data_IF_728629637779
#
_entry.id   IF_728629637779
#
_cell.length_a   1.000
_cell.length_b   1.000
_cell.length_c   1.000
_cell.angle_alpha   90.00
_cell.angle_beta   90.00
_cell.angle_gamma   90.00
#
_symmetry.space_group_name_H-M   'P 1'
#
loop_
_entity.id
_entity.type
_entity.pdbx_description
1 polymer ?
#
# COMPACT_ATOMS: atom_id res chain seq x y z
N UNK A 1 -10.49 -9.96 -9.76
CA UNK A 1 -9.64 -10.26 -9.21
C UNK A 1 -9.29 -10.34 -7.26
N UNK A 2 -9.33 -11.52 -6.83
CA UNK A 2 -9.19 -11.07 -5.10
C UNK A 2 -8.14 -10.20 -5.26
N UNK A 3 -8.23 -9.37 -4.03
CA UNK A 3 -7.41 -8.17 -3.74
C UNK A 3 -6.61 -8.99 -2.52
N UNK A 4 -5.14 -9.22 -2.53
CA UNK A 4 -4.79 -9.15 -1.08
C UNK A 4 -5.07 -8.80 -0.11
N UNK A 5 -4.80 -9.83 1.20
CA UNK A 5 -5.61 -9.24 2.67
C UNK A 5 -4.07 -9.37 3.18
N UNK A 6 -3.36 -8.45 3.29
CA UNK A 6 -2.26 -8.83 4.23
C UNK A 6 -2.01 -9.01 5.85
N UNK A 7 -1.03 -9.46 5.70
CA UNK A 7 -1.05 -10.26 7.28
C UNK A 7 -0.93 -8.92 8.35
N UNK A 8 -0.03 -7.73 7.66
CA UNK A 8 0.41 -6.79 8.64
C UNK A 8 -0.69 -5.62 8.01
N UNK A 9 -0.90 -4.19 8.64
CA UNK A 9 -1.49 -3.37 8.82
C UNK A 9 -1.49 -2.58 7.55
N UNK A 10 -2.38 -2.94 6.70
CA UNK A 10 -2.74 -1.52 5.41
C UNK A 10 -2.93 -0.34 6.42
N UNK A 11 -2.12 0.69 6.31
CA UNK A 11 -1.94 2.07 6.70
C UNK A 11 -2.26 3.21 5.41
N UNK A 12 -2.66 3.86 5.75
CA UNK A 12 -3.03 4.87 4.48
C UNK A 12 -3.29 6.76 4.85
N UNK A 13 -2.20 7.19 4.23
CA UNK A 13 -1.92 8.87 4.76
C UNK A 13 -1.88 9.51 3.36
N UNK A 14 -2.40 10.87 3.37
CA UNK A 14 -1.68 11.72 2.32
C UNK A 14 -0.21 12.03 1.85
N UNK A 15 -0.05 12.62 1.04
CA UNK A 15 1.61 12.87 0.79
C UNK A 15 1.59 14.25 1.38
N UNK A 16 2.61 14.74 2.32
CA UNK A 16 3.37 15.41 2.98
C UNK A 16 2.14 16.79 2.89
N UNK A 17 2.59 17.34 1.77
CA UNK A 17 2.67 18.60 1.07
C UNK A 17 0.97 18.66 0.22
N UNK A 18 0.23 17.71 0.92
CA UNK A 18 -1.11 17.25 0.81
C UNK A 18 -2.34 18.14 1.62
N UNK A 19 -2.90 19.07 1.30
CA UNK A 19 -3.67 19.63 2.21
C UNK A 19 -5.49 19.13 1.98
N UNK A 20 -6.25 19.09 2.72
CA UNK A 20 -7.66 19.09 2.68
C UNK A 20 -8.01 19.89 3.23
N UNK A 21 -8.86 20.76 2.49
CA UNK A 21 -9.84 21.99 2.39
C UNK A 21 -11.61 21.61 2.07
N UNK A 22 -12.19 22.45 3.37
CA UNK A 22 -13.75 21.73 3.58
C UNK A 22 -14.16 22.90 3.31
N UNK A 23 -15.15 23.19 2.52
CA UNK A 23 -15.76 24.93 2.59
C UNK A 23 -17.01 24.28 2.62
N UNK A 24 -17.58 24.30 4.05
CA UNK A 24 -18.96 23.69 4.57
C UNK A 24 -18.88 22.11 4.12
N UNK A 25 -20.67 21.80 3.92
CA UNK A 25 -21.00 20.54 3.56
C UNK A 25 -20.20 19.92 2.10
N UNK A 26 -20.59 21.64 1.44
CA UNK A 26 -20.64 21.31 -0.32
C UNK A 26 -19.45 20.80 -0.95
N UNK A 27 -18.26 21.31 -0.58
CA UNK A 27 -17.21 21.35 -1.01
C UNK A 27 -16.00 20.67 -0.31
N UNK A 28 -15.54 19.82 -0.93
CA UNK A 28 -14.28 19.01 -0.39
C UNK A 28 -13.38 18.91 -1.64
N UNK A 29 -12.11 19.39 -1.23
CA UNK A 29 -10.85 19.89 -2.16
C UNK A 29 -9.71 18.97 -1.78
N UNK A 30 -8.80 18.42 -2.51
CA UNK A 30 -7.37 18.00 -1.97
C UNK A 30 -6.76 18.64 -2.63
N UNK A 31 -5.92 19.69 -2.16
CA UNK A 31 -4.58 20.37 -2.39
C UNK A 31 -3.58 19.59 -2.49
N UNK A 32 -2.87 18.98 -3.58
CA UNK A 32 -1.51 18.61 -3.96
C UNK A 32 -0.03 18.91 -4.87
N UNK A 33 0.56 18.51 -4.64
CA UNK A 33 2.09 18.71 -5.97
C UNK A 33 1.47 18.47 -7.02
N UNK A 34 0.04 18.28 -7.95
CA UNK A 34 -0.18 17.92 -8.93
C UNK A 34 -1.57 18.74 -8.92
N UNK A 35 -1.81 19.90 -8.34
CA UNK A 35 -2.98 20.36 -8.28
C UNK A 35 -4.55 19.77 -7.35
N UNK A 36 -5.23 20.54 -7.17
CA UNK A 36 -6.09 20.80 -6.61
C UNK A 36 -7.27 19.67 -7.32
N UNK A 37 -8.00 18.69 -6.25
CA UNK A 37 -8.39 17.83 -6.97
C UNK A 37 -10.13 17.75 -5.76
N UNK A 38 -10.96 18.27 -6.50
CA UNK A 38 -12.13 17.93 -6.43
C UNK A 38 -12.75 16.74 -5.88
N UNK A 39 -12.96 16.70 -4.70
CA UNK A 39 -13.13 15.28 -3.62
C UNK A 39 -15.06 15.53 -4.35
N UNK A 40 -15.36 13.78 -5.02
CA UNK A 40 -17.17 13.94 -5.35
C UNK A 40 -17.44 13.58 -4.15
N UNK A 41 -17.53 12.13 -3.71
CA UNK A 41 -17.98 11.80 -2.34
C UNK A 41 -17.46 12.55 -1.20
N UNK A 42 -18.94 13.43 -0.67
CA UNK A 42 -18.60 14.05 0.59
C UNK A 42 -18.93 13.72 2.05
N UNK A 43 -19.67 12.19 1.57
CA UNK A 43 -20.04 11.57 3.09
C UNK A 43 -19.14 11.91 3.99
N UNK A 44 -20.09 11.49 5.11
CA UNK A 44 -19.16 11.99 6.72
C UNK A 44 -17.99 10.53 6.77
N UNK A 45 -17.88 9.36 6.04
CA UNK A 45 -17.02 8.29 6.02
C UNK A 45 -15.95 8.73 5.67
N UNK A 46 -15.66 9.37 4.25
CA UNK A 46 -14.95 10.17 3.52
C UNK A 46 -14.00 11.52 4.02
N UNK A 47 -15.12 12.00 4.54
CA UNK A 47 -14.67 13.18 5.49
C UNK A 47 -13.40 13.16 6.66
N UNK A 48 -13.72 11.96 7.30
CA UNK A 48 -13.29 11.20 8.55
C UNK A 48 -12.33 10.83 8.13
N UNK A 49 -12.34 9.85 6.83
CA UNK A 49 -10.86 9.24 6.72
C UNK A 49 -9.74 10.28 6.41
N UNK A 50 -10.01 11.41 5.23
CA UNK A 50 -9.05 11.72 5.08
C UNK A 50 -8.77 12.99 6.24
N UNK A 51 -9.63 13.68 7.26
CA UNK A 51 -9.07 14.16 8.08
C UNK A 51 -8.07 13.49 9.01
N UNK A 52 -7.99 12.12 9.01
CA UNK A 52 -7.42 11.03 9.58
C UNK A 52 -6.01 10.94 8.91
N UNK A 53 -5.86 10.65 7.56
CA UNK A 53 -4.62 10.55 6.51
C UNK A 53 -4.05 12.01 6.58
N UNK A 54 -4.99 13.24 6.76
CA UNK A 54 -3.93 14.33 6.57
C UNK A 54 -3.27 14.29 8.22
N UNK A 55 -3.54 13.75 9.70
CA UNK A 55 -2.75 13.42 10.48
C UNK A 55 -1.51 12.39 10.46
N UNK A 56 -1.48 11.58 9.23
CA UNK A 56 -0.57 10.63 9.24
C UNK A 56 -0.68 9.47 8.76
N UNK A 57 -0.46 8.51 9.06
CA UNK A 57 -0.66 6.99 8.25
C UNK A 57 -2.11 6.63 9.24
N UNK A 58 -2.52 6.33 9.02
CA UNK A 58 -4.22 5.56 9.69
C UNK A 58 -4.72 4.15 8.48
N UNK A 59 -5.03 3.24 9.78
CA UNK A 59 -5.78 1.85 9.08
C UNK A 59 -7.05 2.39 9.10
N UNK A 60 -7.94 2.50 7.70
CA UNK A 60 -8.95 2.95 7.62
C UNK A 60 -10.23 1.99 8.01
N UNK A 61 -9.59 0.70 8.64
CA UNK A 61 -10.26 -0.43 8.92
C UNK A 61 -10.93 0.52 10.46
N UNK A 62 -9.98 1.11 11.02
CA UNK A 62 -10.47 1.68 12.12
C UNK A 62 -11.21 2.74 12.31
N UNK A 63 -12.34 2.91 11.02
CA UNK A 63 -12.96 4.27 10.98
C UNK A 63 -14.10 3.21 11.49
N UNK A 64 -15.28 3.88 12.66
CA UNK A 64 -16.04 2.93 12.86
C UNK A 64 -17.21 2.09 11.82
N UNK A 65 -17.65 3.02 10.71
CA UNK A 65 -18.27 2.76 10.13
C UNK A 65 -17.76 2.30 8.79
N UNK A 66 -16.58 1.50 9.15
CA UNK A 66 -15.69 0.61 7.92
C UNK A 66 -15.50 -0.63 9.07
N UNK A 67 -15.61 -0.76 10.30
CA UNK A 67 -15.27 -1.45 11.20
C UNK A 67 -16.03 -3.11 10.86
N UNK A 68 -16.91 -3.32 10.89
CA UNK A 68 -17.97 -4.61 10.13
C UNK A 68 -17.11 -5.07 8.87
N UNK A 69 -17.27 -4.28 7.44
CA UNK A 69 -17.04 -4.51 6.60
C UNK A 69 -14.93 -4.63 6.56
N UNK A 70 -14.48 -4.24 7.47
CA UNK A 70 -13.15 -4.64 7.37
C UNK A 70 -13.11 -5.94 8.11
N UNK A 71 -13.45 -6.19 9.29
CA UNK A 71 -13.42 -7.66 10.17
C UNK A 71 -13.94 -8.69 8.70
N UNK A 72 -15.16 -8.61 8.02
CA UNK A 72 -15.37 -9.16 6.83
C UNK A 72 -14.28 -9.52 6.08
N UNK A 73 -13.73 -8.32 5.25
CA UNK A 73 -12.58 -8.44 4.28
C UNK A 73 -11.75 -9.14 4.99
N UNK A 74 -11.27 -9.45 5.92
CA UNK A 74 -10.24 -9.80 6.85
C UNK A 74 -10.19 -11.28 6.64
N UNK A 75 -11.45 -11.78 6.85
CA UNK A 75 -12.00 -12.91 7.27
C UNK A 75 -12.28 -13.48 5.68
N UNK A 76 -13.02 -13.16 4.40
CA UNK A 76 -13.32 -13.29 3.52
C UNK A 76 -12.55 -13.50 2.07
N UNK A 77 -11.84 -12.10 2.10
CA UNK A 77 -11.12 -11.77 1.22
C UNK A 77 -12.08 -10.34 0.48
N UNK A 78 -13.33 -10.01 0.90
CA UNK A 78 -14.28 -9.45 0.11
C UNK A 78 -14.45 -8.18 0.42
N UNK A 79 -14.19 -7.07 -0.18
CA UNK A 79 -14.24 -5.72 0.79
C UNK A 79 -15.75 -5.62 0.24
N UNK A 80 -16.17 -4.89 1.52
CA UNK A 80 -18.21 -4.80 1.54
C UNK A 80 -18.16 -3.23 0.54
N UNK A 81 -18.96 -2.75 -0.01
CA UNK A 81 -19.49 -1.28 -0.47
C UNK A 81 -19.25 -0.15 -0.16
N UNK A 82 -18.87 0.02 1.46
CA UNK A 82 -18.45 1.24 2.17
C UNK A 82 -17.08 1.49 1.75
N UNK A 83 -16.66 0.11 1.95
CA UNK A 83 -15.20 -0.08 1.78
C UNK A 83 -14.55 0.74 0.03
N UNK A 84 -15.87 -0.10 -0.94
CA UNK A 84 -15.58 0.21 -2.16
C UNK A 84 -15.44 1.15 -2.45
N UNK A 85 -16.20 2.10 -2.22
CA UNK A 85 -16.99 3.15 -2.12
C UNK A 85 -15.40 4.45 -1.98
N UNK A 86 -15.21 4.56 -0.57
CA UNK A 86 -14.38 5.11 -0.04
C UNK A 86 -12.54 4.71 -0.61
N UNK A 87 -12.50 3.78 -1.88
CA UNK A 87 -11.00 3.33 -2.38
C UNK A 87 -11.48 4.04 -3.59
N UNK A 88 -12.64 3.75 -4.38
CA UNK A 88 -13.19 4.89 -5.14
C UNK A 88 -12.37 6.58 -5.23
N UNK A 89 -13.23 6.70 -4.31
CA UNK A 89 -12.20 7.98 -3.90
C UNK A 89 -11.26 8.42 -3.85
N UNK A 90 -10.09 7.62 -2.74
CA UNK A 90 -8.72 7.06 -3.10
C UNK A 90 -8.14 7.29 -4.31
N UNK A 91 -8.51 6.87 -5.10
CA UNK A 91 -8.26 6.26 -6.36
C UNK A 91 -8.24 7.38 -6.99
N UNK A 92 -9.29 8.64 -6.94
CA UNK A 92 -9.53 9.25 -7.47
C UNK A 92 -8.77 10.57 -6.96
N UNK A 93 -8.05 10.57 -5.73
CA UNK A 93 -6.68 11.65 -5.43
C UNK A 93 -5.53 10.43 -6.36
N UNK A 94 -5.67 9.75 -6.89
CA UNK A 94 -4.07 8.79 -6.97
C UNK A 94 -2.91 9.19 -6.41
N UNK A 95 -1.93 9.34 -6.99
CA UNK A 95 -0.38 10.08 -6.44
C UNK A 95 -0.42 10.65 -5.00
N UNK A 96 -1.98 11.38 -4.54
CA UNK A 96 -2.11 12.21 -3.18
C UNK A 96 -2.13 11.02 -2.53
N UNK A 97 -1.87 10.06 -2.48
CA UNK A 97 -2.47 8.62 -1.50
C UNK A 97 -0.97 8.24 -1.36
N UNK A 98 -0.31 8.29 -0.08
CA UNK A 98 0.67 7.16 0.40
C UNK A 98 -0.05 5.61 1.36
N UNK A 99 -0.04 4.80 0.45
CA UNK A 99 -0.05 3.78 0.94
C UNK A 99 0.99 2.78 1.65
N UNK A 100 1.00 2.79 2.68
CA UNK A 100 1.59 1.97 3.54
C UNK A 100 1.56 0.84 4.07
N UNK A 101 3.03 -0.24 4.85
CA UNK A 101 2.94 -1.23 5.34
C UNK A 101 2.79 -1.25 6.60
N UNK A 102 2.43 -1.49 7.86
CA UNK A 102 2.71 -1.33 9.14
C UNK A 102 2.29 -2.86 9.74
N UNK A 103 3.25 -2.96 10.73
CA UNK A 103 3.22 -4.02 11.68
C UNK A 103 2.17 -3.95 12.86
N UNK A 104 2.08 -4.96 13.72
CA UNK A 104 1.11 -4.81 14.79
C UNK A 104 1.64 -4.41 16.03
N UNK A 105 2.69 -3.69 16.04
CA UNK A 105 3.77 -3.40 17.17
C UNK A 105 4.04 -2.19 17.06
N UNK A 106 2.87 -1.07 16.77
CA UNK A 106 2.15 0.68 16.76
C UNK A 106 3.66 1.08 16.50
N UNK A 107 4.94 0.46 16.02
CA UNK A 107 6.12 1.25 15.65
C UNK A 107 6.20 2.15 14.26
N UNK A 108 4.14 2.27 13.80
CA UNK A 108 4.30 3.04 12.58
C UNK A 108 4.52 2.11 11.56
N UNK A 109 4.95 2.65 10.15
CA UNK A 109 4.93 2.24 8.96
C UNK A 109 6.70 1.28 8.60
N UNK A 110 6.45 0.24 8.34
CA UNK A 110 7.57 -0.54 7.80
C UNK A 110 8.25 -0.03 6.10
N UNK A 111 7.49 0.16 5.44
CA UNK A 111 7.53 0.32 4.31
C UNK A 111 6.47 1.57 4.15
N UNK A 112 6.72 2.66 2.94
CA UNK A 112 5.84 3.54 2.38
C UNK A 112 5.35 3.60 1.02
N UNK A 113 4.62 3.89 0.13
CA UNK A 113 4.39 3.74 -1.16
C UNK A 113 4.02 5.34 -1.74
N UNK A 114 5.15 5.81 -2.02
CA UNK A 114 4.91 7.50 -2.61
C UNK A 114 5.10 7.19 -4.12
N UNK A 115 4.00 8.24 -4.75
CA UNK A 115 3.73 8.04 -6.18
C UNK A 115 4.80 9.01 -6.84
N UNK A 116 5.34 8.74 -7.62
CA UNK A 116 5.98 9.74 -8.61
C UNK A 116 5.14 10.67 -9.72
N UNK A 117 3.53 10.04 -9.94
CA UNK A 117 2.88 10.49 -10.83
C UNK A 117 1.49 10.84 -10.33
N UNK A 118 0.59 12.06 -10.91
CA UNK A 118 -0.44 12.02 -10.21
C UNK A 118 -1.66 11.27 -10.15
N UNK A 119 -1.59 10.17 -11.65
CA UNK A 119 -2.99 9.17 -11.61
C UNK A 119 -2.35 7.89 -10.28
N UNK A 120 -1.77 7.48 -9.91
CA UNK A 120 -1.42 6.82 -9.90
C UNK A 120 -2.03 5.79 -8.68
N UNK A 121 -2.64 4.42 -9.11
CA UNK A 121 -3.71 3.89 -8.08
C UNK A 121 -3.12 2.63 -7.70
N UNK A 122 -2.64 2.00 -6.36
CA UNK A 122 -2.39 0.94 -5.97
C UNK A 122 -3.77 0.11 -5.69
N UNK A 123 -3.74 -0.88 -6.17
CA UNK A 123 -3.91 -1.98 -5.43
C UNK A 123 -2.80 -3.42 -4.50
N UNK A 124 -3.05 -3.88 -3.34
CA UNK A 124 -2.08 -4.93 -3.24
C UNK A 124 -2.57 -6.17 -4.30
N UNK A 125 -1.43 -7.08 -4.43
CA UNK A 125 -1.61 -8.00 -5.68
C UNK A 125 -1.34 -9.11 -4.65
N UNK A 126 -2.14 -10.67 -4.64
CA UNK A 126 -1.62 -11.92 -3.86
C UNK A 126 -0.48 -12.35 -4.64
N UNK A 127 0.43 -12.62 -4.21
CA UNK A 127 1.59 -13.46 -4.41
C UNK A 127 1.98 -14.72 -3.84
N UNK A 128 1.46 -15.44 -4.62
CA UNK A 128 1.79 -17.02 -3.64
C UNK A 128 3.25 -17.36 -3.37
N UNK A 129 3.56 -18.20 -2.30
CA UNK A 129 4.86 -18.33 -1.48
C UNK A 129 6.09 -18.93 -2.14
N UNK A 130 5.26 -19.76 -3.09
CA UNK A 130 6.17 -20.40 -4.51
C UNK A 130 6.40 -19.94 -5.80
N UNK A 131 5.46 -18.56 -5.69
CA UNK A 131 5.87 -17.98 -6.92
C UNK A 131 7.24 -17.01 -7.07
N UNK A 132 8.35 -17.32 -8.26
CA UNK A 132 9.27 -16.86 -8.50
C UNK A 132 9.05 -15.46 -8.87
N UNK A 133 9.83 -14.44 -8.11
CA UNK A 133 9.68 -12.67 -7.46
C UNK A 133 11.14 -12.53 -8.19
N UNK A 134 11.46 -11.84 -9.07
CA UNK A 134 12.49 -10.92 -9.10
C UNK A 134 12.10 -9.56 -8.87
N UNK A 135 13.72 -9.13 -8.98
CA UNK A 135 13.65 -7.32 -8.85
C UNK A 135 13.02 -7.11 -10.60
N UNK A 136 12.52 -5.78 -10.90
CA UNK A 136 12.33 -5.62 -12.09
C UNK A 136 14.02 -4.63 -12.78
N UNK A 137 14.24 -4.89 -13.53
CA UNK A 137 15.64 -4.63 -13.96
C UNK A 137 15.62 -3.09 -13.68
N UNK A 138 16.96 -2.71 -13.84
CA UNK A 138 17.04 -1.48 -13.48
C UNK A 138 16.09 -0.67 -11.70
N UNK A 139 15.51 -1.21 -11.07
CA UNK A 139 15.37 -1.21 -10.03
C UNK A 139 16.74 -0.89 -9.27
N UNK A 140 16.36 -0.14 -8.12
CA UNK A 140 17.84 0.17 -7.24
C UNK A 140 16.81 0.51 -5.60
N UNK A 141 17.99 0.16 -4.64
CA UNK A 141 17.98 0.81 -3.63
C UNK A 141 18.98 2.08 -3.22
N UNK A 142 18.04 3.05 -2.49
CA UNK A 142 19.03 4.09 -2.90
C UNK A 142 19.03 4.47 -1.21
N UNK A 143 19.87 5.59 -1.10
CA UNK A 143 19.97 6.63 0.16
C UNK A 143 19.99 8.01 0.10
N UNK A 144 18.43 8.30 0.53
CA UNK A 144 17.82 9.74 -0.07
C UNK A 144 17.98 10.43 1.22
N UNK A 145 18.53 11.41 1.68
CA UNK A 145 17.82 12.88 2.85
C UNK A 145 18.26 11.37 4.17
N UNK A 146 18.87 9.89 4.07
CA UNK A 146 18.97 9.14 5.30
C UNK A 146 17.68 8.36 5.41
N UNK A 147 17.05 8.16 4.35
CA UNK A 147 15.91 7.32 3.92
C UNK A 147 16.30 6.15 3.00
N UNK A 148 16.23 4.88 2.97
CA UNK A 148 16.32 3.58 1.91
C UNK A 148 15.11 3.82 1.01
N UNK A 149 15.44 4.11 -0.04
CA UNK A 149 14.26 4.44 -1.22
C UNK A 149 14.08 3.10 -2.41
N UNK A 150 13.96 2.61 -2.40
CA UNK A 150 13.52 1.61 -3.57
C UNK A 150 13.00 1.90 -4.60
N UNK A 151 12.97 2.36 -5.79
CA UNK A 151 12.78 2.54 -7.09
C UNK A 151 13.26 2.25 -8.37
N UNK A 152 12.26 2.44 -9.18
CA UNK A 152 12.57 2.20 -10.75
C UNK A 152 12.30 3.04 -11.22
N UNK A 153 13.02 3.54 -13.06
CA UNK A 153 12.45 4.11 -13.79
C UNK A 153 11.26 3.87 -14.61
N UNK A 154 10.54 4.82 -14.51
CA UNK A 154 9.26 4.42 -15.24
C UNK A 154 8.09 3.47 -14.82
N UNK A 155 8.56 3.34 -13.28
CA UNK A 155 7.25 3.00 -12.32
C UNK A 155 6.79 4.38 -11.90
N UNK A 156 5.33 3.68 -11.72
CA UNK A 156 4.43 4.82 -11.19
C UNK A 156 5.06 5.47 -9.29
N UNK A 157 5.39 4.26 -8.96
CA UNK A 157 5.29 4.15 -7.17
C UNK A 157 7.19 4.15 -6.91
N UNK A 158 7.70 5.20 -5.98
CA UNK A 158 9.04 4.04 -5.46
C UNK A 158 8.68 4.13 -3.79
N UNK A 159 9.51 3.15 -3.19
CA UNK A 159 8.80 2.99 -1.60
C UNK A 159 9.60 3.14 -0.83
N UNK A 160 9.61 3.84 0.19
CA UNK A 160 10.49 4.15 1.14
C UNK A 160 10.60 3.30 2.05
N UNK A 161 11.73 2.83 2.53
CA UNK A 161 12.06 1.56 3.51
C UNK A 161 12.32 2.03 4.85
N UNK A 162 11.32 2.10 5.68
CA UNK A 162 10.96 3.01 7.00
C UNK A 162 11.91 2.23 7.98
N UNK A 163 11.75 0.82 7.98
CA UNK A 163 12.29 0.03 9.24
C UNK A 163 12.81 -1.20 8.73
N UNK A 164 13.62 -2.08 9.18
CA UNK A 164 13.39 -3.90 9.44
C UNK A 164 12.17 -4.15 9.82
N UNK A 165 11.39 -4.71 9.26
CA UNK A 165 11.87 -6.40 8.14
C UNK A 165 11.66 -5.47 6.77
N UNK A 166 11.04 -4.71 6.32
CA UNK A 166 11.13 -4.79 4.92
C UNK A 166 12.53 -3.50 4.19
N UNK A 167 13.23 -3.41 4.61
CA UNK A 167 14.75 -3.11 4.05
C UNK A 167 15.08 -4.02 4.13
N UNK A 168 15.35 -5.19 4.65
CA UNK A 168 16.54 -6.11 4.97
C UNK A 168 15.74 -7.38 3.50
N UNK A 169 14.69 -6.97 3.66
CA UNK A 169 13.52 -8.05 2.19
C UNK A 169 14.29 -7.57 1.08
N UNK A 170 13.85 -6.13 1.00
CA UNK A 170 14.30 -5.40 0.08
C UNK A 170 15.92 -5.20 -0.89
N UNK A 171 16.74 -5.70 0.35
CA UNK A 171 17.91 -5.67 -0.14
C UNK A 171 18.33 -7.43 -0.41
N UNK A 172 17.46 -8.44 0.41
CA UNK A 172 17.57 -10.10 0.08
C UNK A 172 16.71 -9.98 -1.62
N UNK A 173 15.52 -9.38 -1.76
CA UNK A 173 15.37 -9.50 -3.38
C UNK A 173 16.12 -8.81 -4.43
N UNK A 174 16.99 -8.12 -3.83
CA UNK A 174 17.89 -7.65 -4.99
C UNK A 174 19.23 -8.56 -5.28
N UNK A 175 19.62 -9.60 -4.77
CA UNK A 175 20.38 -11.18 -4.67
C UNK A 175 19.69 -11.88 -5.55
N UNK A 176 18.95 -11.47 -7.09
CA UNK A 176 18.61 -12.26 -7.61
C UNK A 176 17.25 -12.82 -7.66
N UNK A 177 16.53 -13.53 -8.91
CA UNK A 177 15.70 -14.63 -8.72
C UNK A 177 15.01 -15.47 -6.75
N UNK A 178 14.14 -15.20 -6.82
CA UNK A 178 14.04 -16.08 -5.17
C UNK A 178 12.22 -16.64 -5.22
N UNK A 179 11.67 -17.21 -3.97
CA UNK A 179 10.82 -16.75 -3.38
C UNK A 179 10.26 -16.33 -2.07
N UNK A 180 9.00 -15.67 -1.76
CA UNK A 180 8.77 -15.63 -0.50
C UNK A 180 9.44 -17.21 0.35
N UNK A 181 9.82 -18.06 0.12
CA UNK A 181 9.75 -18.78 1.46
C UNK A 181 11.23 -19.22 1.41
N UNK A 182 11.99 -18.98 0.66
CA UNK A 182 13.49 -18.71 0.26
C UNK A 182 14.03 -17.28 1.31
N UNK A 183 13.50 -16.28 1.01
CA UNK A 183 13.43 -14.57 1.71
C UNK A 183 13.36 -15.32 2.91
N UNK A 184 12.02 -15.84 3.78
CA UNK A 184 11.63 -15.91 5.05
C UNK A 184 13.04 -17.07 5.76
N UNK A 185 12.85 -17.84 5.05
CA UNK A 185 14.06 -18.49 5.42
C UNK A 185 15.77 -18.15 5.81
N UNK A 186 16.04 -17.56 5.13
CA UNK A 186 17.41 -16.83 4.90
C UNK A 186 17.89 -15.61 6.11
N UNK A 187 16.54 -14.78 6.09
CA UNK A 187 16.50 -13.61 6.90
C UNK A 187 15.64 -14.12 8.49
N UNK A 188 15.74 -15.25 8.39
CA UNK A 188 14.67 -16.14 9.85
C UNK A 188 13.16 -14.66 10.24
N UNK A 189 12.21 -14.72 9.12
CA UNK A 189 11.43 -13.63 9.19
C UNK A 189 10.24 -14.56 9.12
N UNK A 190 8.96 -14.03 9.67
CA UNK A 190 7.89 -14.71 9.46
C UNK A 190 7.74 -14.83 7.84
N UNK A 191 7.37 -15.37 6.80
CA UNK A 191 6.54 -15.78 5.86
C UNK A 191 5.66 -14.64 5.50
N UNK A 192 4.51 -15.23 6.49
CA UNK A 192 3.13 -13.45 6.31
C UNK A 192 4.01 -12.07 6.14
N UNK A 193 4.60 -11.66 6.42
CA UNK A 193 5.47 -10.37 6.49
C UNK A 193 6.33 -10.50 5.30
N UNK A 194 6.78 -11.15 4.86
CA UNK A 194 8.17 -11.08 3.68
C UNK A 194 6.77 -10.98 2.55
N UNK A 195 5.87 -12.06 2.50
CA UNK A 195 4.19 -11.90 1.54
C UNK A 195 4.10 -10.72 1.58
N UNK A 196 3.29 -9.51 2.26
CA UNK A 196 2.63 -8.54 2.28
C UNK A 196 4.32 -7.32 2.02
N UNK A 197 5.14 -7.60 2.24
CA UNK A 197 6.24 -6.50 1.62
C UNK A 197 6.75 -6.97 0.48
N UNK A 198 6.56 -8.10 -0.59
CA UNK A 198 6.62 -8.58 -1.53
C UNK A 198 5.44 -8.63 -2.35
N UNK A 199 4.21 -8.23 -1.46
CA UNK A 199 2.85 -7.98 -2.50
C UNK A 199 2.93 -6.50 -2.85
N UNK A 200 3.18 -5.42 -1.45
CA UNK A 200 3.35 -4.16 -1.84
C UNK A 200 4.27 -3.56 -3.18
N UNK A 201 5.46 -4.05 -3.33
CA UNK A 201 6.39 -4.15 -3.75
C UNK A 201 6.03 -4.57 -5.08
N UNK A 202 5.41 -5.50 -5.26
CA UNK A 202 4.70 -6.51 -6.86
C UNK A 202 3.71 -5.64 -6.82
N UNK A 203 3.01 -4.70 -6.62
CA UNK A 203 1.80 -4.49 -6.41
C UNK A 203 1.93 -2.73 -7.08
N UNK A 204 3.51 -2.10 -6.41
CA UNK A 204 3.51 -0.72 -6.99
C UNK A 204 5.00 -1.12 -8.37
N UNK A 205 4.97 -2.61 -8.84
CA UNK A 205 5.28 -2.20 -10.12
C UNK A 205 6.98 -2.87 -10.18
N UNK A 206 7.18 -2.58 -8.44
CA UNK A 206 9.29 -2.95 -8.43
C UNK A 206 9.37 -4.20 -8.39
N UNK A 207 8.47 -5.59 -8.37
CA UNK A 207 9.04 -6.75 -8.78
C UNK A 207 8.02 -6.96 -10.14
N UNK A 208 8.74 -8.50 -10.56
CA UNK A 208 8.39 -9.18 -11.36
C UNK A 208 8.29 -10.78 -10.65
N UNK A 209 6.73 -11.10 -11.12
CA UNK A 209 5.98 -12.26 -10.24
C UNK A 209 6.08 -13.14 -11.51
N UNK A 210 6.89 -14.46 -11.44
CA UNK A 210 6.28 -15.67 -12.20
C UNK A 210 5.88 -16.53 -11.65
N UNK A 211 4.31 -17.33 -12.39
CA UNK A 211 3.51 -18.42 -11.56
C UNK A 211 2.42 -17.95 -11.63
N UNK A 212 1.52 -19.70 -11.46
CA UNK A 212 0.02 -19.51 -12.06
C UNK A 212 -0.71 -18.84 -10.67
N UNK A 213 -1.47 -17.87 -11.30
CA UNK A 213 -2.17 -17.49 -10.45
C UNK A 213 -2.81 -18.05 -9.08
N UNK A 214 -2.93 -17.28 -7.92
CA UNK A 214 -3.75 -18.20 -7.00
C UNK A 214 -5.01 -18.74 -6.60
N UNK A 215 -4.55 -20.06 -7.11
CA UNK A 215 -5.70 -20.55 -7.58
C UNK A 215 -6.98 -21.01 -6.27
N UNK A 216 -7.68 -19.89 -6.09
CA UNK A 216 -8.21 -19.82 -5.42
C UNK A 216 -9.95 -19.36 -5.92
N UNK A 217 -10.37 -20.57 -5.68
CA UNK A 217 -12.36 -20.65 -6.61
C UNK A 217 -12.13 -21.93 -6.68
N UNK A 218 -13.30 -22.37 -5.82
CA UNK A 218 -13.63 -23.73 -5.60
C UNK A 218 -13.43 -25.06 -4.20
N UNK A 219 -14.23 -24.37 -3.20
CA UNK A 219 -15.54 -25.12 -2.92
C UNK A 219 -16.45 -24.26 -2.23
#
# INVERSE_FOLDING_TARGET
MASHVPFGRPLFSLLEDAVVLAEGEHKLTVCGPWGDIEVTDRSPLVREALHRMSLGPVSLGNIPALAEESARWQATGTRGPRWIRLKRTLDALGGCVVNSLGLFDGGGPILSLVADVPDAVFDCVSVAERAVVEVRPGATIEDIEAEQVFRCRGVAYRAVLHRSPATEIAKCLLSGETTITEVAGGLQVGRPVVGDVVAYLAGAGLLLVEGPPNALSGT
#
